data_IF_113497689427
#
_entry.id   IF_113497689427
#
_cell.length_a   1.000
_cell.length_b   1.000
_cell.length_c   1.000
_cell.angle_alpha   90.00
_cell.angle_beta   90.00
_cell.angle_gamma   90.00
#
_symmetry.space_group_name_H-M   'P 1'
#
loop_
_entity.id
_entity.type
_entity.pdbx_description
1 polymer ?
#
# COMPACT_ATOMS: atom_id res chain seq x y z
N UNK A 1 -9.68 -12.11 -7.21
CA UNK A 1 -8.62 -10.83 -7.17
C UNK A 1 -8.96 -10.48 -6.58
N UNK A 2 -7.25 -10.86 -5.87
CA UNK A 2 -6.98 -10.41 -4.90
C UNK A 2 -6.95 -8.63 -4.68
N UNK A 3 -7.25 -7.84 -3.62
CA UNK A 3 -6.88 -6.46 -3.74
C UNK A 3 -7.10 -5.90 -2.50
N UNK A 4 -5.28 -5.23 -2.46
CA UNK A 4 -4.32 -4.47 -1.70
C UNK A 4 -4.99 -3.35 -1.13
N UNK A 5 -4.82 -2.71 0.12
CA UNK A 5 -4.57 -1.68 0.56
C UNK A 5 -3.61 -0.96 0.41
N UNK A 6 -3.08 0.23 -0.09
CA UNK A 6 -1.99 0.95 0.00
C UNK A 6 -2.04 2.36 1.02
N UNK A 7 -1.16 2.16 1.76
CA UNK A 7 -1.06 3.54 2.87
C UNK A 7 0.19 4.41 2.11
N UNK A 8 0.15 5.56 2.49
CA UNK A 8 1.30 6.65 1.85
C UNK A 8 1.57 7.59 2.69
N UNK A 9 2.83 8.12 3.25
CA UNK A 9 2.91 9.29 4.29
C UNK A 9 4.33 9.52 4.31
N UNK A 10 4.67 10.96 4.66
CA UNK A 10 5.53 11.34 5.13
C UNK A 10 6.07 11.05 6.51
N UNK A 11 6.97 10.48 6.59
CA UNK A 11 7.79 10.15 7.81
C UNK A 11 8.77 11.37 8.40
N UNK A 12 8.44 12.07 9.11
CA UNK A 12 9.60 13.03 9.73
C UNK A 12 9.42 14.28 9.09
N UNK A 13 8.45 14.75 7.71
CA UNK A 13 8.92 15.45 6.75
C UNK A 13 9.73 15.24 6.05
N UNK A 14 10.61 14.33 5.88
CA UNK A 14 11.59 13.62 5.04
C UNK A 14 11.44 12.57 3.86
N UNK A 15 11.06 11.46 4.84
CA UNK A 15 10.85 10.08 4.08
C UNK A 15 9.66 9.66 3.77
N UNK A 16 9.37 9.86 2.23
CA UNK A 16 8.19 9.11 2.10
C UNK A 16 7.81 7.47 1.96
N UNK A 17 6.98 6.99 2.97
CA UNK A 17 6.85 5.68 3.33
C UNK A 17 5.56 5.09 2.27
N UNK A 18 5.74 3.91 1.69
CA UNK A 18 4.26 3.54 0.98
C UNK A 18 4.57 1.75 1.87
N UNK A 19 3.34 1.65 2.29
CA UNK A 19 3.32 -0.21 2.93
C UNK A 19 1.91 -0.34 2.50
N UNK A 20 1.76 -1.59 2.43
CA UNK A 20 0.89 -2.27 2.13
C UNK A 20 0.27 -2.96 3.47
N UNK A 21 -1.23 -2.67 4.03
CA UNK A 21 -1.40 -2.72 5.36
C UNK A 21 -2.90 -3.74 4.73
N UNK A 22 -3.08 -4.32 4.16
CA UNK A 22 -4.75 -5.00 3.87
C UNK A 22 -4.29 -6.04 2.35
N UNK A 23 -4.70 -7.04 2.52
CA UNK A 23 -4.98 -7.95 1.29
C UNK A 23 -6.40 -8.92 1.44
N UNK A 24 -7.18 -8.94 0.31
CA UNK A 24 -8.05 -9.92 0.72
C UNK A 24 -8.83 -10.24 -0.68
N UNK A 25 -9.35 -11.07 -0.74
CA UNK A 25 -10.31 -11.20 -2.06
C UNK A 25 -11.79 -10.90 -1.78
N UNK A 26 -12.17 -10.31 -0.33
CA UNK A 26 -13.39 -9.73 0.21
C UNK A 26 -13.61 -8.54 0.36
N UNK A 27 -14.62 -8.22 -1.17
CA UNK A 27 -14.97 -6.66 -0.75
C UNK A 27 -15.45 -5.64 0.61
N UNK A 28 -15.85 -6.68 1.10
CA UNK A 28 -16.77 -6.30 2.12
C UNK A 28 -15.50 -5.57 3.10
N UNK A 29 -14.49 -6.54 3.36
CA UNK A 29 -13.52 -6.86 4.67
C UNK A 29 -12.66 -5.64 4.17
N UNK A 30 -12.82 -5.32 2.59
CA UNK A 30 -11.70 -4.26 1.90
C UNK A 30 -12.48 -3.08 2.28
N UNK A 31 -13.76 -2.96 1.96
CA UNK A 31 -14.40 -1.58 2.49
C UNK A 31 -14.25 -1.19 3.87
N UNK A 32 -14.63 -2.01 4.75
CA UNK A 32 -14.52 -1.95 6.47
C UNK A 32 -13.11 -1.24 6.27
N UNK A 33 -12.25 -2.35 6.14
CA UNK A 33 -10.73 -1.60 6.61
C UNK A 33 -10.37 -0.46 6.32
N UNK A 34 -10.80 -0.30 4.79
CA UNK A 34 -10.50 1.36 4.28
C UNK A 34 -11.47 2.38 5.06
N UNK A 35 -12.42 2.18 5.22
CA UNK A 35 -13.22 2.97 6.06
C UNK A 35 -12.13 3.30 7.57
N UNK A 36 -11.89 2.11 8.20
CA UNK A 36 -11.37 2.60 9.50
C UNK A 36 -10.27 3.04 9.33
N UNK A 37 -8.95 2.76 7.87
CA UNK A 37 -8.02 3.17 7.63
C UNK A 37 -8.45 5.16 7.41
N UNK A 38 -9.05 5.24 6.85
CA UNK A 38 -9.50 6.72 6.53
C UNK A 38 -10.02 7.62 7.60
N UNK A 39 -10.53 6.71 8.59
CA UNK A 39 -10.70 7.54 10.00
C UNK A 39 -9.64 7.64 10.70
N UNK A 40 -8.32 6.51 11.07
CA UNK A 40 -7.33 6.77 11.35
C UNK A 40 -6.47 7.81 10.99
N UNK A 41 -6.35 8.00 9.54
CA UNK A 41 -4.88 8.50 8.79
C UNK A 41 -5.81 9.32 7.90
N UNK A 42 -6.41 10.66 8.44
CA UNK A 42 -7.49 11.11 7.34
C UNK A 42 -6.57 12.44 6.57
N UNK A 43 -5.64 12.54 6.99
CA UNK A 43 -4.61 12.89 6.03
C UNK A 43 -3.66 12.56 5.12
N UNK A 44 -3.62 11.21 5.41
CA UNK A 44 -2.85 10.66 4.28
C UNK A 44 -2.91 9.99 2.79
N UNK A 45 -2.21 9.06 2.48
CA UNK A 45 -2.98 9.01 1.14
C UNK A 45 -3.15 7.19 1.59
N UNK A 46 -4.31 6.98 0.56
CA UNK A 46 -4.74 5.66 0.96
C UNK A 46 -5.54 4.74 -0.66
N UNK A 47 -5.00 4.04 -1.34
CA UNK A 47 -5.69 3.71 -2.30
C UNK A 47 -5.76 2.17 -1.91
N UNK A 48 -6.70 1.23 -2.90
CA UNK A 48 -7.07 0.03 -3.20
C UNK A 48 -6.52 -0.62 -4.54
N UNK A 49 -5.53 -1.02 -4.78
CA UNK A 49 -4.90 -1.60 -5.94
C UNK A 49 -5.74 -3.22 -6.48
N UNK A 50 -5.96 -3.71 -7.48
CA UNK A 50 -6.34 -4.71 -8.16
C UNK A 50 -5.17 -5.32 -8.10
N UNK A 51 -4.93 -6.77 -7.81
CA UNK A 51 -3.87 -7.69 -7.58
C UNK A 51 -3.99 -8.67 -8.17
N UNK A 52 -4.17 -9.38 -9.65
CA UNK A 52 -4.15 -10.59 -9.61
C UNK A 52 -3.03 -11.63 -9.13
N UNK A 53 -3.61 -12.77 -9.28
CA UNK A 53 -2.92 -14.02 -8.34
C UNK A 53 -1.52 -14.42 -9.38
N UNK A 54 -0.48 -14.34 -8.98
CA UNK A 54 0.46 -15.19 -9.62
C UNK A 54 1.07 -14.19 -10.81
N UNK A 55 0.79 -12.71 -10.55
CA UNK A 55 1.72 -11.64 -11.29
C UNK A 55 2.98 -12.26 -11.36
N UNK A 56 3.81 -11.41 -11.91
CA UNK A 56 5.06 -11.14 -11.81
C UNK A 56 5.33 -9.70 -11.47
N UNK A 57 5.01 -9.26 -10.11
CA UNK A 57 5.25 -7.81 -9.68
C UNK A 57 6.53 -6.71 -10.37
N UNK A 58 7.29 -7.61 -10.66
CA UNK A 58 8.62 -6.50 -11.40
C UNK A 58 8.55 -6.16 -12.58
N UNK A 59 7.49 -6.73 -13.36
CA UNK A 59 7.00 -6.09 -14.29
C UNK A 59 6.55 -5.53 -14.65
N UNK A 60 5.63 -4.99 -13.58
CA UNK A 60 4.67 -4.00 -13.84
C UNK A 60 5.46 -2.37 -13.56
N UNK A 61 5.03 -1.53 -14.44
CA UNK A 61 6.03 -0.04 -14.23
C UNK A 61 5.30 0.62 -13.19
N UNK A 62 4.26 0.39 -12.14
CA UNK A 62 3.56 1.41 -11.26
C UNK A 62 3.32 0.08 -9.93
N UNK A 63 4.33 -1.09 -9.66
CA UNK A 63 4.25 -1.84 -8.95
C UNK A 63 4.81 -0.77 -7.94
N UNK A 64 3.91 -0.88 -6.48
CA UNK A 64 4.41 -0.82 -5.23
C UNK A 64 5.91 -0.91 -4.45
N UNK A 65 6.81 -0.34 -4.68
CA UNK A 65 8.40 -0.72 -4.60
C UNK A 65 8.85 0.53 -3.65
N UNK A 66 9.28 -0.22 -2.51
CA UNK A 66 9.93 1.10 -1.95
C UNK A 66 11.08 1.10 -2.38
N UNK A 67 11.77 2.58 -2.57
CA UNK A 67 12.98 2.52 -3.09
C UNK A 67 13.96 2.74 -1.82
N UNK A 68 14.58 1.79 -1.36
CA UNK A 68 15.43 1.90 0.04
C UNK A 68 16.62 2.61 -0.33
N UNK A 69 17.33 3.51 0.24
CA UNK A 69 18.72 4.03 0.26
C UNK A 69 19.19 2.49 0.36
N UNK A 70 21.56 2.65 -0.44
CA UNK A 70 22.08 2.19 0.00
C UNK A 70 22.81 1.39 1.54
N UNK A 71 22.58 2.57 2.60
CA UNK A 71 22.43 2.74 3.68
C UNK A 71 21.87 2.06 4.18
N UNK A 72 20.56 1.44 3.95
CA UNK A 72 19.15 1.26 4.87
C UNK A 72 19.93 -0.62 4.47
N UNK A 73 20.87 -1.24 3.84
CA UNK A 73 21.20 -2.37 3.72
C UNK A 73 22.06 -2.70 4.43
N UNK A 74 22.93 -1.57 5.55
CA UNK A 74 24.04 -1.98 5.99
C UNK A 74 23.49 -2.17 7.54
#
# INVERSE_FOLDING_TARGET
MIQIIVHAFIENGETGVVEVVFASENSQAISGKMAELQNQYPADYLAIYDLPLDTDLSQLPHYPSIAIGKEEFE
#
